data_IF_298077354387
#
_entry.id   IF_298077354387
#
_cell.length_a   1.000
_cell.length_b   1.000
_cell.length_c   1.000
_cell.angle_alpha   90.00
_cell.angle_beta   90.00
_cell.angle_gamma   90.00
#
_symmetry.space_group_name_H-M   'P 1'
#
loop_
_entity.id
_entity.type
_entity.pdbx_description
1 polymer ?
#
# COMPACT_ATOMS: atom_id res chain seq x y z
N UNK A 1 0.71 3.74 -23.03
CA UNK A 1 -0.82 2.96 -22.65
C UNK A 1 -0.64 2.32 -21.38
N UNK A 2 0.43 1.10 -21.51
CA UNK A 2 1.08 0.88 -20.13
C UNK A 2 1.60 1.68 -18.39
N UNK A 3 2.63 2.11 -18.88
CA UNK A 3 2.96 3.25 -17.34
C UNK A 3 1.83 3.82 -16.56
N UNK A 4 0.78 4.70 -17.61
CA UNK A 4 -0.63 4.57 -16.81
C UNK A 4 -1.42 3.26 -15.74
N UNK A 5 -1.08 2.34 -16.48
CA UNK A 5 -1.76 1.41 -15.46
C UNK A 5 -1.57 1.34 -13.80
N UNK A 6 0.17 0.54 -14.48
CA UNK A 6 0.97 0.71 -13.08
C UNK A 6 1.02 2.02 -11.90
N UNK A 7 1.21 3.29 -12.74
CA UNK A 7 0.84 4.58 -11.93
C UNK A 7 -0.85 4.49 -11.66
N UNK A 8 -1.72 3.91 -11.53
CA UNK A 8 -2.87 3.68 -11.32
C UNK A 8 -2.67 2.55 -10.02
N UNK A 9 -2.00 1.99 -10.23
CA UNK A 9 -2.06 0.19 -9.66
C UNK A 9 -0.79 0.89 -8.00
N UNK A 10 -0.11 1.87 -8.13
CA UNK A 10 1.24 2.60 -7.28
C UNK A 10 -0.13 3.17 -6.61
N UNK A 11 -0.93 4.09 -7.38
CA UNK A 11 -2.23 5.50 -6.39
C UNK A 11 -2.68 4.00 -5.93
N UNK A 12 -3.53 3.34 -6.16
CA UNK A 12 -4.65 2.45 -5.14
C UNK A 12 -4.21 1.72 -4.55
N UNK A 13 -3.00 0.74 -4.31
CA UNK A 13 -1.61 0.71 -3.13
C UNK A 13 -1.76 1.78 -1.87
N UNK A 14 -0.95 2.61 -2.37
CA UNK A 14 -0.70 3.87 -1.53
C UNK A 14 -2.70 4.41 -0.44
N UNK A 15 -3.65 4.33 -1.67
CA UNK A 15 -4.81 4.35 -0.96
C UNK A 15 -5.30 3.42 -0.19
N UNK A 16 -5.29 2.39 -0.64
CA UNK A 16 -5.67 1.30 0.42
C UNK A 16 -4.96 1.47 2.06
N UNK A 17 -3.46 1.46 1.94
CA UNK A 17 -2.93 1.87 3.03
C UNK A 17 -3.07 2.72 3.76
N UNK A 18 -3.35 3.82 3.46
CA UNK A 18 -4.46 5.37 3.89
C UNK A 18 -5.32 4.83 4.51
N UNK A 19 -6.49 4.36 3.59
CA UNK A 19 -7.62 3.50 4.49
C UNK A 19 -7.86 2.13 5.59
N UNK A 20 -5.96 2.01 6.14
CA UNK A 20 -5.70 1.10 6.78
C UNK A 20 -6.20 -0.73 6.61
N UNK A 21 -6.01 -0.67 4.84
CA UNK A 21 -5.44 -1.71 4.45
C UNK A 21 -4.37 -1.96 4.12
N UNK A 22 -3.71 -2.57 5.39
CA UNK A 22 -2.26 -2.36 5.79
C UNK A 22 -1.31 -4.06 5.63
N UNK A 23 -2.38 -5.15 5.35
CA UNK A 23 -1.71 -6.76 5.38
C UNK A 23 -2.09 -6.39 3.57
N UNK A 24 -0.84 -7.25 3.10
CA UNK A 24 -0.60 -7.82 1.65
C UNK A 24 -2.08 -8.55 1.01
N UNK A 25 -2.69 -8.81 1.86
CA UNK A 25 -4.20 -9.81 1.16
C UNK A 25 -4.67 -8.33 1.37
N UNK A 26 -5.18 -7.75 2.45
CA UNK A 26 -6.18 -6.65 2.40
C UNK A 26 -6.32 -5.41 0.86
N UNK A 27 -4.93 -5.48 0.85
CA UNK A 27 -4.36 -4.38 -0.24
C UNK A 27 -5.06 -5.22 -1.55
N UNK A 28 -4.29 -6.19 -1.46
CA UNK A 28 -5.02 -7.13 -3.14
C UNK A 28 -6.25 -7.14 -2.81
N UNK A 29 -6.88 -7.37 -1.52
CA UNK A 29 -8.37 -7.62 -1.83
C UNK A 29 -9.43 -6.68 -2.22
N UNK A 30 -8.47 -5.20 -1.99
CA UNK A 30 -9.04 -3.60 -2.53
C UNK A 30 -8.69 -3.09 -3.72
N UNK A 31 -7.73 -3.88 -4.39
CA UNK A 31 -7.24 -3.40 -5.48
C UNK A 31 -8.35 -4.66 -6.41
N UNK A 32 -8.92 -5.75 -6.04
CA UNK A 32 -9.39 -6.86 -6.74
C UNK A 32 -8.13 -7.55 -7.48
N UNK A 33 -7.65 -7.69 -6.64
CA UNK A 33 -5.72 -8.35 -7.58
C UNK A 33 -5.62 -9.47 -7.04
N UNK A 34 -4.60 -10.49 -7.43
CA UNK A 34 -3.84 -11.66 -6.69
C UNK A 34 -2.76 -11.00 -5.59
N UNK A 35 -2.52 -11.65 -4.96
CA UNK A 35 -1.46 -10.71 -3.85
C UNK A 35 -0.05 -11.06 -4.37
N UNK A 36 0.22 -12.18 -4.92
CA UNK A 36 1.29 -12.36 -5.82
C UNK A 36 1.60 -11.34 -6.80
N UNK A 37 0.83 -10.49 -7.12
CA UNK A 37 0.90 -9.65 -8.28
C UNK A 37 1.09 -8.28 -7.66
N UNK A 38 0.75 -7.92 -6.41
CA UNK A 38 0.35 -6.65 -5.69
C UNK A 38 2.02 -6.58 -5.48
N UNK A 39 2.60 -7.77 -4.56
CA UNK A 39 3.60 -7.78 -3.88
C UNK A 39 4.65 -6.55 -4.65
N UNK A 40 5.48 -7.24 -6.24
CA UNK A 40 6.14 -5.84 -6.83
C UNK A 40 6.26 -4.76 -6.71
N UNK A 41 4.54 -4.53 -6.63
CA UNK A 41 4.66 -2.85 -6.58
C UNK A 41 4.46 -2.26 -5.02
N UNK A 42 5.04 -3.29 -4.27
CA UNK A 42 4.65 -2.96 -2.72
C UNK A 42 6.45 -2.58 -2.66
N UNK A 43 7.01 -4.12 -3.71
CA UNK A 43 8.34 -3.92 -2.84
C UNK A 43 9.14 -2.24 -3.69
N UNK A 44 8.61 -2.13 -4.88
CA UNK A 44 9.15 -0.77 -5.15
C UNK A 44 9.12 0.63 -4.19
N UNK A 45 7.93 0.75 -4.09
CA UNK A 45 6.97 1.33 -3.00
C UNK A 45 8.37 1.40 -1.92
N UNK A 46 8.24 0.24 -1.39
CA UNK A 46 9.50 0.45 -0.28
C UNK A 46 10.75 0.52 -0.71
N UNK A 47 11.24 0.43 -1.88
CA UNK A 47 12.87 0.97 -2.54
C UNK A 47 12.67 2.26 -2.69
N UNK A 48 11.86 2.93 -2.62
CA UNK A 48 11.64 4.38 -3.35
C UNK A 48 11.47 4.87 -1.43
N UNK A 49 10.89 4.68 -0.80
CA UNK A 49 11.13 5.17 0.89
C UNK A 49 9.34 5.50 0.89
N UNK A 50 8.72 5.25 -0.23
CA UNK A 50 7.59 5.66 0.30
C UNK A 50 6.58 4.80 1.20
N UNK A 51 6.48 3.85 1.24
CA UNK A 51 5.98 2.84 1.96
C UNK A 51 6.59 1.92 2.89
N UNK A 52 6.53 1.41 3.77
CA UNK A 52 7.52 0.64 4.68
C UNK A 52 6.81 -0.69 5.59
N UNK A 53 7.40 -0.97 5.94
CA UNK A 53 7.05 -2.80 6.45
C UNK A 53 7.53 -2.53 8.42
N UNK A 54 6.11 -2.57 8.55
CA UNK A 54 6.26 -2.60 9.85
C UNK A 54 5.92 -4.18 10.62
N UNK A 55 6.86 -4.49 11.42
CA UNK A 55 6.52 -5.66 12.08
C UNK A 55 6.03 -6.03 13.74
N UNK A 56 4.57 -5.96 13.64
CA UNK A 56 4.13 -5.81 14.93
C UNK A 56 4.85 -6.79 16.38
N UNK A 57 5.65 -6.07 17.07
CA UNK A 57 6.40 -6.79 18.39
C UNK A 57 5.73 -7.47 19.21
N UNK A 58 4.32 -6.88 19.36
CA UNK A 58 3.35 -7.53 20.35
C UNK A 58 2.29 -8.53 19.59
N UNK A 59 2.91 -9.98 19.29
CA UNK A 59 1.83 -10.94 18.44
C UNK A 59 3.09 -12.16 18.30
N UNK A 60 2.34 -13.30 18.36
CA UNK A 60 2.53 -14.46 18.14
C UNK A 60 3.03 -14.58 16.55
N UNK A 61 2.32 -13.92 15.71
CA UNK A 61 2.21 -13.85 14.22
C UNK A 61 3.00 -12.74 13.55
N UNK A 62 3.88 -13.69 12.77
CA UNK A 62 4.70 -12.61 11.61
C UNK A 62 3.80 -12.10 10.61
N UNK A 63 2.94 -11.27 11.39
CA UNK A 63 2.08 -10.57 10.07
C UNK A 63 2.65 -9.72 9.76
N UNK A 64 2.89 -9.09 8.38
CA UNK A 64 3.76 -7.74 8.00
C UNK A 64 2.79 -6.83 7.54
N UNK A 65 2.49 -5.64 8.10
CA UNK A 65 1.93 -4.22 7.84
C UNK A 65 3.02 -3.48 7.30
N UNK A 66 1.58 -2.57 6.08
CA UNK A 66 2.58 -1.58 5.51
C UNK A 66 1.98 -0.66 6.27
N UNK A 67 2.96 0.53 6.04
CA UNK A 67 2.26 1.76 6.23
C UNK A 67 3.14 3.11 5.27
N UNK A 68 2.25 3.87 4.73
CA UNK A 68 3.15 5.12 4.27
C UNK A 68 4.08 5.64 5.24
N UNK A 69 5.34 5.91 4.48
CA UNK A 69 6.67 6.06 5.22
C UNK A 69 6.47 7.65 5.55
N UNK A 70 5.74 8.25 4.96
CA UNK A 70 6.08 10.22 5.03
C UNK A 70 4.32 10.38 5.13
N UNK A 71 4.51 11.30 6.36
CA UNK A 71 3.23 11.69 6.61
C UNK A 71 2.55 12.43 6.28
N UNK A 72 3.20 13.41 5.29
CA UNK A 72 2.92 14.37 4.49
C UNK A 72 2.49 13.62 3.56
N UNK A 73 2.70 12.46 3.00
CA UNK A 73 2.41 11.55 1.77
C UNK A 73 1.11 11.04 2.40
N UNK A 74 1.10 10.64 3.37
CA UNK A 74 -0.39 9.46 4.01
C UNK A 74 -1.69 11.18 4.06
N UNK A 75 -1.14 11.89 4.68
CA UNK A 75 -2.25 13.10 4.65
C UNK A 75 -2.99 13.33 3.42
N UNK A 76 -1.98 13.25 2.29
CA UNK A 76 -2.25 13.70 1.01
C UNK A 76 -3.28 12.63 0.72
N UNK A 77 -3.22 11.42 0.78
CA UNK A 77 -3.66 10.13 0.75
C UNK A 77 -5.44 9.86 0.94
N UNK A 78 -5.18 10.69 2.56
CA UNK A 78 -6.49 10.68 3.23
C UNK A 78 -6.80 11.54 3.04
N UNK A 79 -7.18 13.21 2.78
CA UNK A 79 -7.86 14.05 2.36
C UNK A 79 -8.16 14.24 0.92
N UNK A 80 -6.87 14.15 0.21
CA UNK A 80 -7.03 15.00 -1.44
C UNK A 80 -7.57 13.90 -2.07
N UNK A 81 -7.80 12.72 -2.00
CA UNK A 81 -7.79 12.16 -2.94
C UNK A 81 -9.08 11.44 -2.54
N UNK A 82 -10.62 11.38 -3.50
CA UNK A 82 -11.87 11.23 -3.24
C UNK A 82 -11.71 9.66 -3.56
N UNK A 83 -12.42 8.80 -3.06
CA UNK A 83 -12.85 7.32 -2.68
C UNK A 83 -13.83 7.56 -4.15
N UNK A 84 -13.74 7.53 -5.13
CA UNK A 84 -15.11 7.25 -6.26
C UNK A 84 -15.02 5.80 -6.61
#
# INVERSE_FOLDING_TARGET
MQEETELRVYFSILKAISERNRRLKEIANYLGLPARSVYPYIDTLMRLGLVEKETPTLGSRKVSLYRIADPVLLTWFTFNVPST
#
